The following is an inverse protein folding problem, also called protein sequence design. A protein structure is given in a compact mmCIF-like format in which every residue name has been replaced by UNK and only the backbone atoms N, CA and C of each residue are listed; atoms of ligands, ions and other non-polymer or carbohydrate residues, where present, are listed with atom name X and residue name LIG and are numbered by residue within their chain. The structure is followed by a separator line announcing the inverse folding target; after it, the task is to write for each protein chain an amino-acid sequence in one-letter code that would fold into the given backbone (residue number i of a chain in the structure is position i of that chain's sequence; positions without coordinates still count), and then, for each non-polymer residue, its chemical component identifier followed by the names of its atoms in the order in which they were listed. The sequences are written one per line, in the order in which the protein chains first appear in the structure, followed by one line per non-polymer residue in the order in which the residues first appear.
data_IF_420088355041
#
_entry.id   IF_420088355041
#
_cell.length_a   1.000
_cell.length_b   1.000
_cell.length_c   1.000
_cell.angle_alpha   90.00
_cell.angle_beta   90.00
_cell.angle_gamma   90.00
#
_symmetry.space_group_name_H-M   'P 1'
#
loop_
_entity.id
_entity.type
_entity.pdbx_description
1 polymer ?
#
# COMPACT_ATOMS: atom_id res chain seq x y z
N UNK A 1 -37.76 -14.07 -8.58
CA UNK A 1 -37.25 -12.97 -9.22
C UNK A 1 -36.19 -12.77 -8.28
N UNK A 2 -34.87 -13.13 -8.52
CA UNK A 2 -33.86 -12.68 -7.50
C UNK A 2 -32.93 -12.14 -8.36
N UNK A 3 -32.44 -11.53 -8.76
CA UNK A 3 -31.82 -10.26 -9.44
C UNK A 3 -30.16 -11.15 -9.76
N UNK A 4 -29.52 -11.32 -10.37
CA UNK A 4 -28.61 -11.96 -10.84
C UNK A 4 -27.61 -10.79 -11.24
N UNK A 5 -26.44 -10.52 -9.92
CA UNK A 5 -25.57 -9.94 -10.21
C UNK A 5 -24.45 -10.75 -9.88
N UNK A 6 -23.92 -11.94 -10.40
CA UNK A 6 -22.61 -12.30 -10.75
C UNK A 6 -21.97 -10.98 -10.65
N UNK A 7 -21.27 -10.22 -9.88
CA UNK A 7 -20.24 -9.33 -10.02
C UNK A 7 -18.82 -10.23 -10.25
N UNK A 8 -18.90 -10.08 -11.75
CA UNK A 8 -17.95 -10.42 -12.59
C UNK A 8 -16.70 -9.63 -12.26
N UNK A 9 -15.26 -10.30 -12.22
CA UNK A 9 -13.97 -9.99 -12.61
C UNK A 9 -13.96 -8.79 -13.43
N UNK A 10 -13.92 -7.62 -12.86
CA UNK A 10 -13.91 -6.22 -14.01
C UNK A 10 -13.64 -5.45 -13.18
N UNK A 11 -12.13 -4.98 -13.60
CA UNK A 11 -11.70 -3.79 -12.58
C UNK A 11 -12.69 -2.23 -13.16
N UNK A 12 -13.43 -1.91 -12.43
CA UNK A 12 -13.80 -0.56 -12.12
C UNK A 12 -12.72 0.48 -12.76
N UNK A 13 -13.12 0.89 -14.41
CA UNK A 13 -11.15 1.64 -14.85
C UNK A 13 -11.73 2.95 -14.53
N UNK A 14 -12.60 3.55 -13.75
CA UNK A 14 -12.96 4.51 -13.05
C UNK A 14 -12.25 4.82 -11.87
N UNK A 15 -12.42 3.82 -11.26
CA UNK A 15 -11.56 3.54 -9.70
C UNK A 15 -10.10 3.41 -9.74
N UNK A 16 -9.83 2.54 -11.21
CA UNK A 16 -8.46 2.12 -11.52
C UNK A 16 -7.71 3.18 -11.99
N UNK A 17 -8.39 4.60 -12.42
CA UNK A 17 -8.09 5.72 -12.80
C UNK A 17 -7.51 6.44 -11.71
N UNK A 18 -8.82 7.07 -10.30
CA UNK A 18 -8.78 7.40 -9.32
C UNK A 18 -7.61 6.84 -8.76
N UNK A 19 -6.97 5.31 -8.24
CA UNK A 19 -6.19 5.15 -7.74
C UNK A 19 -4.82 5.43 -8.41
N UNK A 20 -4.88 5.94 -9.84
CA UNK A 20 -3.38 6.26 -10.49
C UNK A 20 -3.36 7.62 -10.15
N UNK A 21 -4.22 8.25 -10.36
CA UNK A 21 -4.44 9.82 -9.58
C UNK A 21 -4.04 10.17 -8.30
N UNK A 22 -4.24 9.41 -7.55
CA UNK A 22 -4.40 9.34 -5.59
C UNK A 22 -2.50 8.99 -5.85
N UNK A 23 -1.85 8.05 -6.12
CA UNK A 23 -0.67 8.01 -6.21
C UNK A 23 0.38 8.45 -6.98
N UNK A 24 0.11 9.17 -7.68
CA UNK A 24 0.53 10.48 -8.47
C UNK A 24 0.64 11.52 -7.63
N UNK A 25 -0.90 12.23 -7.18
CA UNK A 25 -0.64 12.92 -6.38
C UNK A 25 0.23 12.97 -4.80
N UNK A 26 0.07 11.50 -4.26
CA UNK A 26 1.01 11.41 -2.76
C UNK A 26 2.29 11.54 -3.09
N UNK A 27 2.66 10.95 -4.42
CA UNK A 27 4.30 11.33 -4.65
C UNK A 27 4.54 12.80 -4.87
N UNK A 28 3.85 13.63 -5.53
CA UNK A 28 3.96 14.66 -5.85
C UNK A 28 3.77 15.83 -4.70
N UNK A 29 3.11 15.38 -3.74
CA UNK A 29 2.66 15.96 -2.05
C UNK A 29 3.97 15.67 -1.28
N UNK A 30 4.46 14.74 -0.87
CA UNK A 30 5.31 14.58 -0.52
C UNK A 30 6.86 14.94 -0.88
N UNK A 31 7.14 15.16 -2.34
CA UNK A 31 8.32 15.84 -3.00
C UNK A 31 8.00 17.15 -2.54
N UNK A 32 6.63 17.89 -2.95
CA UNK A 32 6.52 19.44 -2.50
C UNK A 32 6.91 19.52 -0.84
N UNK A 33 6.62 18.86 -0.05
CA UNK A 33 6.92 18.59 1.59
C UNK A 33 8.03 18.65 1.48
N UNK A 34 9.36 18.48 0.59
CA UNK A 34 10.89 18.00 0.96
C UNK A 34 11.26 19.31 0.62
N UNK A 35 10.69 20.16 -1.00
CA UNK A 35 10.97 21.29 -1.34
C UNK A 35 10.89 22.51 -0.83
N UNK A 36 9.55 22.76 0.01
CA UNK A 36 9.28 23.90 0.07
C UNK A 36 8.99 23.48 1.82
N UNK A 37 9.02 24.98 3.03
CA UNK A 37 8.47 24.45 3.95
C UNK A 37 7.41 24.74 4.77
N UNK A 38 6.58 23.99 5.80
CA UNK A 38 5.41 24.13 5.89
C UNK A 38 4.65 25.46 6.07
N UNK A 39 3.62 25.17 5.36
CA UNK A 39 2.23 26.20 4.73
C UNK A 39 2.92 26.93 3.55
N UNK A 40 3.68 26.64 2.63
CA UNK A 40 4.19 27.07 1.52
C UNK A 40 2.62 26.76 0.61
N UNK A 41 2.17 27.76 -0.51
CA UNK A 41 1.37 27.13 -1.14
C UNK A 41 1.02 26.43 -2.06
N UNK A 42 2.12 25.62 -2.70
CA UNK A 42 2.71 24.28 -3.66
C UNK A 42 1.83 22.99 -2.67
N UNK A 43 2.65 23.45 -1.06
CA UNK A 43 2.00 22.19 -0.11
C UNK A 43 0.80 21.67 0.51
N UNK A 44 0.42 23.42 0.40
CA UNK A 44 -1.06 23.13 1.26
C UNK A 44 -1.86 22.74 -0.53
N UNK A 45 -1.67 23.12 -1.29
CA UNK A 45 -2.65 22.81 -2.90
C UNK A 45 -2.17 21.14 -3.27
N UNK A 46 -0.97 21.27 -3.32
CA UNK A 46 -1.06 19.42 -3.46
C UNK A 46 -1.26 18.43 -2.35
N UNK A 47 -1.42 18.88 -1.37
CA UNK A 47 -2.21 18.37 0.33
C UNK A 47 -3.16 18.13 -0.10
N UNK A 48 -3.93 19.23 -0.27
CA UNK A 48 -5.36 19.75 -0.53
C UNK A 48 -6.27 18.72 -1.88
N UNK A 49 -5.61 18.30 -2.70
CA UNK A 49 -6.25 18.05 -3.83
C UNK A 49 -5.43 16.34 -4.07
N UNK A 50 -4.82 16.00 -3.16
CA UNK A 50 -4.52 14.36 -2.56
C UNK A 50 -5.57 14.47 -1.98
N UNK A 51 -6.05 14.97 -0.82
CA UNK A 51 -7.07 14.97 -0.11
C UNK A 51 -8.74 14.71 -0.53
N UNK A 52 -8.70 15.50 -2.01
CA UNK A 52 -9.83 15.43 -2.29
C UNK A 52 -9.77 13.83 -3.26
N UNK A 53 -8.87 13.46 -3.92
CA UNK A 53 -8.25 12.24 -4.45
C UNK A 53 -9.14 10.90 -3.65
N UNK A 54 -8.64 10.89 -2.01
CA UNK A 54 -8.24 10.36 -1.22
C UNK A 54 -9.67 10.04 -0.65
N UNK A 55 -10.75 11.32 -0.66
CA UNK A 55 -12.08 11.06 0.01
C UNK A 55 -12.95 10.25 -1.12
N UNK A 56 -12.71 10.56 -2.49
CA UNK A 56 -13.24 10.05 -3.67
C UNK A 56 -13.00 8.77 -3.80
N UNK A 57 -11.32 8.21 -3.45
CA UNK A 57 -11.32 6.67 -3.14
C UNK A 57 -11.92 6.06 -2.54
N UNK A 58 -12.29 6.72 -0.74
CA UNK A 58 -13.48 5.91 0.03
C UNK A 58 -14.45 6.25 -0.10
N UNK A 59 -15.21 6.52 -1.23
CA UNK A 59 -16.70 7.50 -1.26
C UNK A 59 -17.21 5.33 -1.05
N UNK A 60 -18.48 5.06 -0.30
CA UNK A 60 -19.08 4.02 0.21
C UNK A 60 -18.05 3.37 0.77
N UNK A 61 -16.79 3.38 1.17
CA UNK A 61 -16.33 2.42 2.00
C UNK A 61 -15.49 3.14 3.56
N UNK A 62 -15.57 2.00 3.98
CA UNK A 62 -14.80 2.22 5.84
C UNK A 62 -13.31 2.65 5.68
N UNK A 63 -13.02 2.35 4.81
CA UNK A 63 -11.31 2.31 5.07
C UNK A 63 -10.46 2.12 3.54
N UNK A 64 -9.68 2.37 2.87
CA UNK A 64 -8.78 2.54 1.53
C UNK A 64 -7.33 2.01 2.20
N UNK A 65 -7.14 0.32 1.92
CA UNK A 65 -5.75 0.13 2.96
C UNK A 65 -5.04 0.22 1.31
N UNK A 66 -3.23 0.51 1.51
CA UNK A 66 -2.20 0.76 0.47
C UNK A 66 -1.15 -0.17 1.16
N UNK A 67 -1.15 -0.98 0.56
CA UNK A 67 0.02 -1.98 0.90
C UNK A 67 0.79 -1.56 -0.06
N UNK A 68 2.75 -2.07 0.49
CA UNK A 68 3.56 -2.27 -0.37
C UNK A 68 4.17 -2.99 -0.44
N UNK A 69 4.52 -3.55 -2.08
CA UNK A 69 4.90 -4.72 -1.74
C UNK A 69 6.15 -4.70 -2.90
N UNK A 70 7.63 -5.16 -2.53
CA UNK A 70 8.74 -4.87 -3.32
C UNK A 70 8.85 -3.22 -3.99
N UNK A 71 8.19 -3.05 -4.84
CA UNK A 71 8.26 -1.44 -5.48
C UNK A 71 6.91 -1.42 -6.45
N UNK A 72 6.13 -1.96 -5.71
CA UNK A 72 4.44 -1.81 -6.33
C UNK A 72 3.47 -1.63 -4.63
N UNK A 73 2.76 -0.74 -5.53
CA UNK A 73 1.76 -0.94 -4.66
C UNK A 73 0.26 -1.05 -4.73
N UNK A 74 -0.17 -1.88 -3.83
CA UNK A 74 -1.71 -2.46 -3.46
C UNK A 74 -2.68 -1.40 -3.00
N UNK A 75 -3.73 -1.60 -3.68
CA UNK A 75 -4.87 -0.29 -2.86
C UNK A 75 -5.98 -1.41 -3.37
N UNK A 76 -6.68 -1.70 -2.97
CA UNK A 76 -8.11 -2.24 -3.60
C UNK A 76 -7.89 -3.27 -4.40
N UNK A 77 -7.22 -4.39 -4.09
CA UNK A 77 -6.63 -5.25 -5.25
C UNK A 77 -5.94 -4.68 -6.43
N UNK A 78 -5.73 -3.07 -6.81
CA UNK A 78 -5.32 -2.51 -8.11
C UNK A 78 -4.12 -2.52 -7.73
N UNK A 79 -3.31 -3.27 -8.87
CA UNK A 79 -1.43 -3.21 -8.96
C UNK A 79 -1.33 -1.84 -9.40
N UNK A 80 -0.46 -1.01 -8.55
CA UNK A 80 0.23 0.03 -9.02
C UNK A 80 1.83 0.36 -9.02
N UNK A 81 2.43 0.38 -10.38
CA UNK A 81 3.74 0.14 -10.20
C UNK A 81 4.55 1.26 -11.30
N UNK A 82 5.74 0.90 -11.50
CA UNK A 82 6.31 2.20 -11.76
C UNK A 82 6.05 1.71 -13.78
N UNK A 83 5.93 1.46 -14.30
CA UNK A 83 5.05 0.96 -15.72
C UNK A 83 3.71 1.89 -16.04
N UNK A 84 2.81 2.02 -14.82
CA UNK A 84 1.49 2.39 -14.66
C UNK A 84 1.83 3.77 -14.20
N UNK A 85 2.68 4.44 -13.35
CA UNK A 85 2.70 5.25 -12.93
C UNK A 85 4.52 5.27 -11.84
N UNK A 86 5.08 6.14 -12.96
CA UNK A 86 6.60 6.30 -12.38
C UNK A 86 7.12 6.74 -11.63
N UNK A 87 6.30 7.64 -10.99
CA UNK A 87 5.98 8.01 -9.32
C UNK A 87 6.35 7.36 -8.32
N UNK A 88 5.41 5.72 -8.53
CA UNK A 88 5.43 5.00 -7.52
C UNK A 88 6.74 4.56 -7.24
N UNK A 89 7.76 4.20 -7.62
CA UNK A 89 9.09 3.88 -7.26
C UNK A 89 9.77 4.89 -6.13
N UNK A 90 9.81 6.09 -6.35
CA UNK A 90 10.07 7.15 -5.72
C UNK A 90 9.25 6.87 -4.12
N UNK A 91 7.96 6.66 -4.09
CA UNK A 91 7.14 6.84 -3.59
C UNK A 91 7.77 5.38 -2.04
N UNK A 92 7.75 4.21 -2.88
CA UNK A 92 7.90 2.84 -2.74
C UNK A 92 9.55 3.11 -1.97
N UNK A 93 10.21 3.57 -2.80
CA UNK A 93 11.48 3.68 -1.81
C UNK A 93 11.30 4.91 -0.27
N UNK A 94 10.56 5.65 -0.56
CA UNK A 94 10.32 6.16 0.72
C UNK A 94 9.65 5.66 1.77
N UNK A 95 8.37 4.86 1.68
CA UNK A 95 7.95 3.91 2.38
C UNK A 95 8.80 2.80 3.01
N UNK A 96 9.81 1.97 2.35
CA UNK A 96 10.68 1.35 2.40
C UNK A 96 11.40 1.68 3.74
N UNK A 97 12.01 2.86 3.16
CA UNK A 97 13.13 3.73 3.59
C UNK A 97 12.90 4.59 5.21
N UNK A 98 11.38 4.29 5.15
CA UNK A 98 10.74 4.69 6.76
C UNK A 98 10.09 3.08 7.31
N UNK A 99 10.36 1.93 7.17
CA UNK A 99 9.95 0.83 7.23
C UNK A 99 8.08 0.59 7.44
N UNK A 100 7.51 1.90 6.87
CA UNK A 100 6.06 1.30 5.94
C UNK A 100 5.97 0.59 5.24
N UNK A 101 5.24 -0.45 5.36
CA UNK A 101 4.98 -1.37 4.71
C UNK A 101 3.25 -1.60 4.13
N UNK A 102 2.74 -0.58 4.97
CA UNK A 102 1.00 -0.43 4.85
C UNK A 102 1.13 1.07 5.29
N UNK A 103 0.14 1.50 4.58
CA UNK A 103 -0.84 2.48 5.21
C UNK A 103 -2.74 2.41 4.99
N UNK A 104 -3.50 2.76 6.25
CA UNK A 104 -4.43 2.61 6.06
C UNK A 104 -5.27 4.19 6.30
N UNK A 105 -6.46 4.28 5.19
CA UNK A 105 -7.21 5.49 5.30
C UNK A 105 -8.48 5.25 6.17
N UNK A 106 -8.66 6.07 6.70
CA UNK A 106 -10.40 6.24 7.21
C UNK A 106 -11.18 7.58 6.13
N UNK A 107 -12.60 7.43 6.58
CA UNK A 107 -13.46 8.90 6.32
C UNK A 107 -12.95 9.88 6.65
N UNK A 108 -12.21 9.62 8.07
CA UNK A 108 -12.27 10.87 8.76
C UNK A 108 -11.10 11.35 8.63
N UNK A 109 -10.10 11.42 7.65
CA UNK A 109 -9.00 11.57 7.25
C UNK A 109 -9.07 13.16 6.88
N UNK A 110 -8.28 14.24 7.22
CA UNK A 110 -8.07 15.42 7.46
C UNK A 110 -6.94 16.23 6.34
N UNK A 111 -6.45 16.96 5.92
CA UNK A 111 -5.31 17.17 5.17
C UNK A 111 -4.20 17.52 6.15
N UNK A 112 -4.50 18.01 7.57
CA UNK A 112 -3.48 17.33 8.35
C UNK A 112 -2.61 16.55 8.71
N UNK A 113 -3.41 15.17 8.26
CA UNK A 113 -3.09 13.66 9.11
C UNK A 113 -2.08 13.46 8.03
N UNK A 114 -2.82 13.93 6.62
CA UNK A 114 -2.23 13.53 5.32
C UNK A 114 -0.32 14.73 4.80
N UNK A 115 -1.01 15.86 5.76
CA UNK A 115 0.48 16.57 5.78
C UNK A 115 1.70 15.94 7.11
N UNK A 116 1.23 15.12 7.95
CA UNK A 116 2.24 14.53 9.15
C UNK A 116 2.20 13.42 8.20
N UNK A 117 1.63 12.78 7.88
CA UNK A 117 2.46 11.65 6.91
C UNK A 117 3.09 12.10 6.09
N UNK A 118 3.40 13.17 5.16
CA UNK A 118 4.30 13.60 4.32
C UNK A 118 5.58 14.03 4.81
N UNK A 119 5.38 13.96 5.87
CA UNK A 119 5.98 15.09 7.01
C UNK A 119 7.23 13.61 7.12
N UNK A 120 6.43 12.77 8.42
CA UNK A 120 8.00 11.94 8.47
C UNK A 120 8.03 10.78 7.00
N UNK A 121 7.45 10.73 6.23
CA UNK A 121 7.77 10.28 4.82
C UNK A 121 9.05 10.91 4.23
N UNK A 122 8.96 12.56 4.60
CA UNK A 122 10.27 13.01 4.46
C UNK A 122 11.52 13.58 5.28
N UNK A 123 11.44 12.51 6.76
CA UNK A 123 12.10 12.78 7.95
C UNK A 123 13.53 11.93 7.06
N UNK A 124 15.16 12.75 7.09
CA UNK A 124 16.26 11.90 7.47
C UNK A 124 16.22 10.24 8.14
N UNK A 125 17.17 9.86 7.78
CA UNK A 125 17.60 8.18 8.91
C UNK A 125 17.74 8.91 10.45
N UNK A 126 18.69 10.59 10.67
CA UNK A 126 18.96 10.39 11.79
C UNK A 126 17.83 10.93 12.61
N UNK A 127 16.73 12.02 11.73
CA UNK A 127 15.69 12.22 12.96
C UNK A 127 14.92 11.54 13.19
N UNK A 128 14.46 10.24 12.27
CA UNK A 128 13.58 8.87 12.33
C UNK A 128 14.56 8.52 14.08
N UNK A 129 15.59 8.49 13.63
CA UNK A 129 16.21 7.31 14.68
C UNK A 129 15.96 7.98 16.19
N UNK A 130 16.36 9.49 16.11
CA UNK A 130 15.61 10.25 16.94
C UNK A 130 14.20 10.16 17.82
N UNK A 131 13.52 10.30 16.60
CA UNK A 131 11.60 10.06 17.22
C UNK A 131 11.64 8.68 17.72
N UNK A 132 12.94 7.45 17.27
CA UNK A 132 12.43 6.13 17.75
C UNK A 132 11.72 5.55 16.75
N UNK A 133 11.50 5.89 15.74
CA UNK A 133 11.11 5.14 14.59
C UNK A 133 9.96 6.13 13.65
N UNK A 134 9.36 5.47 12.20
CA UNK A 134 8.12 6.27 11.62
C UNK A 134 7.06 6.13 12.36
N UNK A 135 6.80 5.51 13.08
CA UNK A 135 5.97 5.12 13.81
C UNK A 135 5.98 5.87 15.02
N UNK A 136 6.86 5.70 15.98
CA UNK A 136 6.87 6.91 17.25
C UNK A 136 6.34 8.34 16.25
N UNK A 137 7.54 8.85 15.38
CA UNK A 137 7.08 10.10 15.10
C UNK A 137 5.96 10.38 14.39
N UNK A 138 4.88 9.32 14.13
CA UNK A 138 3.68 9.75 13.05
C UNK A 138 2.81 9.72 14.44
N UNK A 139 2.78 9.01 15.49
CA UNK A 139 1.95 8.50 17.04
C UNK A 139 1.86 10.69 17.62
N UNK A 140 3.11 10.79 17.66
CA UNK A 140 3.51 12.12 18.06
C UNK A 140 2.28 13.37 17.43
N UNK A 141 2.06 12.98 16.14
CA UNK A 141 1.25 13.98 15.28
C UNK A 141 0.13 13.92 15.79
N UNK A 142 -0.74 13.20 16.31
CA UNK A 142 -1.96 12.92 17.37
C UNK A 142 -2.78 12.95 15.54
N UNK A 143 -2.70 12.12 14.48
CA UNK A 143 -3.56 11.93 13.30
C UNK A 143 -4.20 11.05 13.89
N UNK A 144 -5.54 10.91 13.01
CA UNK A 144 -6.88 10.24 13.95
C UNK A 144 -7.91 9.32 12.26
N UNK A 145 -7.18 9.80 10.69
CA UNK A 145 -7.75 9.04 10.12
C UNK A 145 -7.00 8.79 8.85
N UNK A 146 -5.41 8.15 9.63
CA UNK A 146 -4.13 7.59 9.02
C UNK A 146 -3.93 6.28 9.78
N UNK A 147 -4.20 5.15 9.41
CA UNK A 147 -3.17 4.12 10.35
C UNK A 147 -1.45 3.60 9.50
N UNK A 148 -0.87 3.43 10.08
CA UNK A 148 0.40 2.90 9.49
C UNK A 148 0.85 1.29 10.09
N UNK A 149 1.09 0.19 8.73
CA UNK A 149 1.55 -0.93 9.05
C UNK A 149 0.14 -1.29 10.34
N UNK A 150 -0.91 -0.82 10.20
CA UNK A 150 -1.77 -2.04 11.24
C UNK A 150 -2.17 -3.28 10.11
N UNK A 151 -1.78 -3.04 8.86
CA UNK A 151 -2.05 -4.63 8.05
C UNK A 151 -0.39 -4.87 7.08
N UNK A 152 -0.29 -6.10 8.16
CA UNK A 152 0.59 -6.89 7.91
C UNK A 152 0.51 -7.88 7.09
N UNK A 153 1.32 -7.95 5.59
CA UNK A 153 1.57 -8.91 5.08
C UNK A 153 2.76 -10.20 5.79
N UNK A 154 1.70 -11.19 6.59
CA UNK A 154 2.69 -12.16 7.01
C UNK A 154 2.13 -13.63 6.33
N UNK A 155 3.35 -14.37 5.57
CA UNK A 155 3.22 -15.33 5.22
C UNK A 155 2.67 -16.16 6.14
N UNK A 156 1.84 -16.81 6.60
CA UNK A 156 1.62 -17.54 7.59
C UNK A 156 2.72 -18.75 7.48
N UNK A 157 4.06 -18.97 8.29
CA UNK A 157 4.66 -20.41 8.38
C UNK A 157 3.99 -21.01 8.92
N UNK A 158 3.23 -22.00 8.28
CA UNK A 158 2.85 -23.37 9.52
C UNK A 158 3.77 -24.21 9.88
N UNK A 159 4.32 -23.48 10.57
CA UNK A 159 5.14 -24.38 11.68
C UNK A 159 5.04 -24.60 13.35
N UNK A 160 4.12 -24.96 13.36
CA UNK A 160 3.26 -25.48 14.63
C UNK A 160 3.23 -23.86 15.91
N UNK A 161 1.57 -23.38 15.92
CA UNK A 161 1.66 -22.31 16.79
C UNK A 161 0.22 -22.08 16.56
N UNK A 162 -0.74 -22.39 17.27
CA UNK A 162 -2.25 -21.99 17.27
C UNK A 162 -2.51 -20.43 17.42
N UNK A 163 -2.17 -19.77 16.17
CA UNK A 163 -2.56 -18.07 16.38
C UNK A 163 -3.89 -18.02 14.80
N UNK A 164 -4.88 -18.60 15.13
CA UNK A 164 -6.23 -18.35 14.03
C UNK A 164 -5.99 -16.60 14.26
N UNK A 165 -5.82 -16.23 13.29
CA UNK A 165 -6.64 -14.26 12.74
C UNK A 165 -7.82 -14.65 13.06
N UNK A 166 -8.51 -14.48 14.39
CA UNK A 166 -9.98 -14.15 14.72
C UNK A 166 -9.84 -12.53 14.24
N UNK A 167 -9.79 -11.80 13.36
CA UNK A 167 -10.00 -10.81 12.96
C UNK A 167 -10.81 -10.65 11.39
N UNK A 168 -12.50 -10.37 11.44
CA UNK A 168 -13.11 -10.81 10.70
C UNK A 168 -12.67 -10.05 9.14
N UNK A 169 -11.76 -10.24 8.45
CA UNK A 169 -11.50 -9.39 7.23
C UNK A 169 -12.23 -10.34 6.05
N UNK A 170 -12.61 -11.59 6.27
CA UNK A 170 -13.07 -12.36 5.21
C UNK A 170 -13.74 -11.94 4.05
N UNK A 171 -13.90 -10.56 3.64
CA UNK A 171 -14.29 -10.03 2.85
C UNK A 171 -14.76 -8.98 1.80
N UNK A 172 -13.23 -8.30 1.93
CA UNK A 172 -13.00 -7.30 1.89
C UNK A 172 -11.64 -6.91 0.84
N UNK A 173 -10.89 -8.23 1.16
CA UNK A 173 -10.01 -8.05 0.02
C UNK A 173 -9.84 -9.44 -0.66
N UNK A 174 -10.14 -9.55 -1.79
CA UNK A 174 -9.42 -10.72 -2.54
C UNK A 174 -8.48 -11.17 -3.07
N UNK A 175 -8.01 -11.68 -1.65
CA UNK A 175 -6.51 -12.42 -1.64
C UNK A 175 -6.53 -13.52 -2.45
N UNK A 176 -7.11 -14.35 -3.18
CA UNK A 176 -7.07 -15.90 -4.34
C UNK A 176 -6.86 -14.64 -5.50
N UNK A 177 -7.39 -13.38 -5.76
CA UNK A 177 -7.67 -13.18 -7.48
C UNK A 177 -5.85 -12.33 -7.18
N UNK A 178 -5.58 -11.47 -6.24
CA UNK A 178 -4.32 -10.92 -5.78
C UNK A 178 -3.29 -12.57 -6.07
N UNK A 179 -2.95 -13.58 -5.52
CA UNK A 179 -1.99 -14.41 -5.75
C UNK A 179 -2.12 -14.85 -7.28
N UNK A 180 -3.41 -14.66 -8.15
CA UNK A 180 -3.26 -14.99 -9.77
C UNK A 180 -2.64 -14.51 -10.14
N UNK A 181 -2.68 -12.84 -9.75
CA UNK A 181 -2.36 -11.61 -10.17
C UNK A 181 -0.28 -11.70 -10.19
N UNK A 182 0.06 -12.05 -9.55
CA UNK A 182 1.13 -12.34 -9.23
C UNK A 182 2.11 -13.40 -10.17
N UNK A 183 1.16 -14.04 -10.63
CA UNK A 183 1.65 -15.25 -11.27
C UNK A 183 2.06 -15.02 -13.04
N UNK A 184 1.64 -14.31 -13.56
CA UNK A 184 1.32 -13.57 -14.72
C UNK A 184 2.68 -13.14 -15.09
N UNK A 185 3.63 -12.79 -14.37
CA UNK A 185 5.04 -12.32 -14.73
C UNK A 185 5.83 -13.30 -14.64
N UNK A 186 5.63 -14.24 -13.94
CA UNK A 186 6.75 -15.42 -13.46
C UNK A 186 6.54 -16.87 -14.05
N UNK A 187 6.95 -18.23 -14.33
CA UNK A 187 6.79 -19.00 -14.86
C UNK A 187 5.67 -20.01 -14.34
N UNK A 188 4.78 -20.38 -14.98
CA UNK A 188 3.35 -20.63 -14.68
C UNK A 188 3.74 -22.09 -13.62
N UNK A 189 3.56 -22.09 -12.50
CA UNK A 189 3.72 -22.78 -10.88
C UNK A 189 2.56 -22.96 -10.78
N UNK A 190 1.79 -24.41 -11.54
CA UNK A 190 0.74 -25.01 -10.80
C UNK A 190 1.13 -25.92 -9.71
N UNK A 191 1.21 -25.19 -8.67
CA UNK A 191 1.22 -25.99 -7.23
C UNK A 191 0.12 -25.18 -6.52
N UNK A 192 -0.13 -26.13 -5.46
CA UNK A 192 -0.85 -25.38 -4.06
C UNK A 192 -0.06 -23.96 -4.23
N UNK A 193 -0.83 -22.86 -2.98
CA UNK A 193 -0.17 -21.60 -2.99
C UNK A 193 0.97 -21.71 -1.48
N UNK A 194 1.21 -22.93 -0.90
CA UNK A 194 2.11 -23.12 -0.02
C UNK A 194 3.64 -23.21 -0.83
N UNK A 195 2.97 -23.97 -2.25
CA UNK A 195 4.34 -24.85 -2.75
C UNK A 195 4.92 -23.51 -3.75
N UNK A 196 4.33 -22.28 -3.80
CA UNK A 196 4.34 -20.88 -4.66
C UNK A 196 5.03 -20.32 -3.15
N UNK A 197 4.94 -20.33 -2.68
CA UNK A 197 5.28 -19.51 -1.38
C UNK A 197 7.08 -19.98 -0.85
N UNK A 198 6.79 -21.36 -1.16
CA UNK A 198 8.35 -22.71 -0.70
C UNK A 198 9.34 -22.09 -1.69
N UNK A 199 8.90 -21.95 -3.16
CA UNK A 199 10.10 -21.38 -4.14
C UNK A 199 10.49 -19.80 -4.27
N UNK A 200 9.45 -18.72 -3.67
CA UNK A 200 9.71 -17.25 -3.97
C UNK A 200 10.74 -17.48 -2.25
N UNK A 201 10.83 -18.49 -1.69
CA UNK A 201 11.55 -17.91 0.26
C UNK A 201 12.57 -18.58 -0.03
N UNK A 202 13.20 -19.50 -1.08
CA UNK A 202 13.83 -20.50 -1.00
C UNK A 202 15.03 -20.25 -1.85
N UNK A 203 15.00 -19.18 -3.03
CA UNK A 203 15.89 -18.46 -3.76
C UNK A 203 17.05 -19.39 -4.43
N UNK A 204 16.24 -20.57 -5.01
CA UNK A 204 17.12 -21.38 -5.89
C UNK A 204 16.24 -21.30 -6.96
N UNK A 205 16.91 -20.30 -7.67
CA UNK A 205 16.98 -20.31 -9.39
C UNK A 205 17.90 -21.31 -9.54
N UNK A 206 17.59 -22.40 -10.33
CA UNK A 206 17.67 -23.64 -10.60
C UNK A 206 19.22 -23.75 -11.19
N UNK A 207 21.00 -23.92 -10.50
CA UNK A 207 21.88 -24.67 -10.81
C UNK A 207 21.54 -25.55 -11.45
N UNK A 208 21.47 -25.41 -12.78
CA UNK A 208 21.51 -26.59 -13.75
C UNK A 208 23.21 -27.27 -13.73
N UNK A 209 23.06 -28.32 -12.95
CA UNK A 209 24.12 -29.63 -13.58
C UNK A 209 23.49 -30.17 -14.74
N UNK A 210 24.42 -29.90 -16.16
CA UNK A 210 24.46 -30.97 -17.30
C UNK A 210 25.66 -31.34 -17.33
N UNK A 211 25.52 -32.89 -17.08
CA UNK A 211 26.88 -33.68 -17.23
C UNK A 211 27.99 -33.44 -18.11
#
# INVERSE_FOLDING_TARGET
MFDDTREKSGEDPEFARLVKELVKHLALSLRNVRSYPAGHPFVIKSTSETHELLIQALEGKKELVMVLFENTLMIEGYKVDKETVPAVLGLSIDLARTDIRSISFSPAVRPGDLQGLFQVLAMDKLRLQEAGGAMEAFREMEVKGVGLNEVEYGIVSRKGGDTGPGLGWEGLFDWDSFMQSLSVDGPSVSGSPEMIAELLLSGKAGAGGGG
#
